data_IF_132843698567
#
_entry.id   IF_132843698567
#
_cell.length_a   1.000
_cell.length_b   1.000
_cell.length_c   1.000
_cell.angle_alpha   90.00
_cell.angle_beta   90.00
_cell.angle_gamma   90.00
#
_symmetry.space_group_name_H-M   'P 1'
#
loop_
_entity.id
_entity.type
_entity.pdbx_description
1 polymer ?
#
# COMPACT_ATOMS: atom_id res chain seq x y z
N UNK A 1 -9.13 3.76 -10.41
CA UNK A 1 -8.68 2.21 -10.00
C UNK A 1 -9.17 2.21 -8.77
N UNK A 2 -9.80 0.30 -8.40
CA UNK A 2 -10.47 0.22 -7.50
C UNK A 2 -9.64 -0.08 -6.03
N UNK A 3 -9.28 0.86 -5.22
CA UNK A 3 -8.50 0.22 -3.71
C UNK A 3 -9.17 -0.05 -2.69
N UNK A 4 -9.21 -1.58 -2.39
CA UNK A 4 -9.96 -2.07 -1.21
C UNK A 4 -9.22 -3.40 -0.83
N UNK A 5 -9.54 -3.91 0.68
CA UNK A 5 -9.23 -4.70 0.98
C UNK A 5 -7.75 -4.26 1.74
N UNK A 6 -6.57 -5.85 2.19
CA UNK A 6 -5.69 -5.44 3.00
C UNK A 6 -4.64 -5.51 2.39
N UNK A 7 -4.03 -4.18 2.90
CA UNK A 7 -2.78 -3.96 1.70
C UNK A 7 -1.83 -4.25 2.76
N UNK A 8 -0.47 -4.39 2.55
CA UNK A 8 0.80 -5.01 3.16
C UNK A 8 1.97 -3.62 3.27
N UNK A 9 1.93 -2.85 4.60
CA UNK A 9 3.10 -1.75 4.02
C UNK A 9 4.75 -2.64 4.03
N UNK A 10 5.01 -2.35 2.94
CA UNK A 10 6.38 -3.15 2.72
C UNK A 10 7.81 -2.61 3.35
N UNK A 11 8.33 -3.53 4.13
CA UNK A 11 9.50 -2.99 4.69
C UNK A 11 10.54 -3.44 3.73
N UNK A 12 11.53 -2.01 3.73
CA UNK A 12 12.55 -2.48 2.67
C UNK A 12 14.24 -3.39 3.66
N UNK A 13 14.20 -4.78 3.49
CA UNK A 13 15.86 -5.12 4.10
C UNK A 13 16.85 -4.54 3.26
N UNK A 14 17.65 -4.36 4.97
CA UNK A 14 18.84 -3.91 4.78
C UNK A 14 19.79 -4.61 5.21
N UNK A 15 21.22 -4.90 4.36
CA UNK A 15 22.75 -5.25 4.86
C UNK A 15 22.93 -5.22 6.44
N UNK A 16 23.90 -5.56 6.57
CA UNK A 16 24.77 -5.41 7.92
C UNK A 16 25.38 -4.02 7.68
N UNK A 17 26.00 -3.65 6.38
CA UNK A 17 26.73 -2.35 5.94
C UNK A 17 25.67 -1.30 5.51
N UNK A 18 24.10 -1.66 5.45
CA UNK A 18 23.24 -0.33 5.84
C UNK A 18 22.93 -0.45 4.20
N UNK A 19 23.14 -1.26 3.19
CA UNK A 19 23.15 -0.91 1.85
C UNK A 19 21.62 -1.98 1.41
N UNK A 20 20.95 -1.67 0.85
CA UNK A 20 19.11 -1.91 0.31
C UNK A 20 19.59 -3.56 -0.34
N UNK A 21 19.15 -5.04 0.93
CA UNK A 21 19.15 -6.25 0.07
C UNK A 21 18.04 -6.24 -0.68
N UNK A 22 18.33 -6.05 -1.95
CA UNK A 22 16.82 -6.90 -3.10
C UNK A 22 16.84 -7.61 -3.39
N UNK A 23 17.63 -8.92 -3.23
CA UNK A 23 17.24 -10.02 -3.27
C UNK A 23 16.18 -10.61 -2.01
N UNK A 24 16.45 -10.44 -0.91
CA UNK A 24 15.58 -10.54 0.51
C UNK A 24 14.27 -9.55 0.09
N UNK A 25 14.28 -8.77 -0.38
CA UNK A 25 12.98 -8.17 -0.72
C UNK A 25 12.15 -8.19 -2.09
N UNK A 26 12.89 -8.97 -2.84
CA UNK A 26 12.57 -10.04 -3.92
C UNK A 26 11.41 -11.04 -3.68
N UNK A 27 12.42 -11.50 -2.66
CA UNK A 27 11.60 -12.80 -2.23
C UNK A 27 10.77 -12.20 -0.88
N UNK A 28 10.53 -11.60 -0.35
CA UNK A 28 9.21 -11.08 0.53
C UNK A 28 8.34 -10.67 -0.86
N UNK A 29 8.49 -9.84 -1.88
CA UNK A 29 7.36 -9.51 -2.65
C UNK A 29 6.57 -10.86 -2.94
N UNK A 30 7.69 -11.83 -3.33
CA UNK A 30 7.20 -13.21 -4.05
C UNK A 30 5.98 -13.72 -3.12
N UNK A 31 6.76 -13.68 -1.74
CA UNK A 31 5.74 -14.12 -0.72
C UNK A 31 4.62 -14.10 -0.17
N UNK A 32 4.47 -12.57 -0.29
CA UNK A 32 2.97 -11.39 0.06
C UNK A 32 2.17 -11.57 -1.02
N UNK A 33 2.77 -12.13 -2.64
CA UNK A 33 2.09 -12.05 -3.63
C UNK A 33 1.20 -13.27 -3.62
N UNK A 34 1.52 -14.59 -2.64
CA UNK A 34 1.39 -15.59 -2.83
C UNK A 34 0.17 -15.48 -1.85
N UNK A 35 -0.15 -14.42 -0.49
CA UNK A 35 -0.88 -14.28 -0.07
C UNK A 35 -2.26 -13.68 -0.23
N UNK A 36 -3.01 -13.89 0.28
CA UNK A 36 -4.62 -13.59 -0.01
C UNK A 36 -4.86 -11.93 -0.04
N UNK A 37 -3.48 -11.07 0.09
CA UNK A 37 -3.56 -9.33 0.80
C UNK A 37 -3.86 -8.96 -0.61
N UNK A 38 -4.76 -7.99 -0.80
CA UNK A 38 -4.99 -7.02 -2.23
C UNK A 38 -4.08 -6.53 -2.69
N UNK A 39 -2.82 -5.89 -1.59
CA UNK A 39 -1.83 -4.97 -2.73
C UNK A 39 -0.72 -4.91 -1.65
N UNK A 40 0.25 -4.23 -2.13
CA UNK A 40 1.71 -4.05 -1.41
C UNK A 40 1.62 -2.46 -1.54
N UNK A 41 2.20 -2.12 -0.24
CA UNK A 41 2.61 -0.37 -0.51
C UNK A 41 3.98 -0.80 0.13
N UNK A 42 5.11 0.39 -0.91
CA UNK A 42 6.07 0.75 -0.94
C UNK A 42 6.40 2.09 -0.75
N UNK A 43 7.77 1.88 0.31
CA UNK A 43 7.90 3.47 0.63
C UNK A 43 6.89 4.33 1.40
N UNK A 44 5.57 3.46 2.48
CA UNK A 44 4.97 3.90 3.04
C UNK A 44 5.67 4.22 4.54
N UNK A 45 4.36 4.07 5.49
CA UNK A 45 4.54 4.04 7.13
C UNK A 45 5.48 2.45 6.94
N UNK A 46 6.85 2.73 8.04
CA UNK A 46 7.27 1.91 8.15
C UNK A 46 8.30 1.25 7.22
N UNK A 47 8.68 1.15 5.48
CA UNK A 47 9.39 1.15 4.24
C UNK A 47 10.57 2.05 4.79
N UNK A 48 10.89 3.28 5.73
CA UNK A 48 11.80 3.83 6.15
C UNK A 48 12.29 4.79 4.56
N UNK A 49 11.51 5.29 3.50
CA UNK A 49 11.70 6.38 2.60
C UNK A 49 12.77 7.36 3.18
N UNK A 50 12.48 7.71 4.07
CA UNK A 50 13.38 9.16 4.04
C UNK A 50 14.92 8.73 4.49
N UNK A 51 15.53 7.79 4.53
CA UNK A 51 16.65 6.69 4.60
C UNK A 51 17.37 6.63 3.30
N UNK A 52 16.91 6.40 2.39
CA UNK A 52 16.49 5.79 1.20
C UNK A 52 17.39 6.91 0.29
N UNK A 53 18.34 6.80 -0.50
CA UNK A 53 18.84 7.83 -2.11
C UNK A 53 17.97 7.41 -2.86
N UNK A 54 17.65 8.41 -3.97
CA UNK A 54 17.08 8.38 -5.17
C UNK A 54 17.38 7.26 -5.96
N UNK A 55 18.63 6.71 -5.84
CA UNK A 55 19.18 5.29 -6.76
C UNK A 55 18.71 4.09 -6.06
N UNK A 56 18.71 4.50 -4.65
CA UNK A 56 17.62 3.11 -3.91
C UNK A 56 16.49 3.30 -4.27
N UNK A 57 15.58 4.45 -3.81
CA UNK A 57 14.15 4.20 -4.53
C UNK A 57 14.21 3.66 -5.48
N UNK A 58 14.76 4.10 -6.57
CA UNK A 58 14.54 3.49 -8.29
C UNK A 58 14.71 1.95 -8.32
N UNK A 59 16.20 1.01 -7.63
CA UNK A 59 16.11 -0.23 -7.12
C UNK A 59 14.68 -0.69 -6.52
N UNK A 60 14.19 0.37 -5.87
CA UNK A 60 13.14 -0.79 -4.56
C UNK A 60 12.38 -0.70 -5.33
N UNK A 61 11.59 0.22 -6.12
CA UNK A 61 10.83 0.28 -6.79
C UNK A 61 10.77 -0.57 -8.35
N UNK A 62 11.46 -1.05 -9.01
CA UNK A 62 11.93 -1.69 -9.66
C UNK A 62 12.16 -3.22 -9.63
N UNK A 63 12.61 -3.65 -8.41
CA UNK A 63 12.32 -4.93 -7.60
C UNK A 63 11.10 -5.37 -7.22
N UNK A 64 10.13 -4.43 -6.72
CA UNK A 64 9.34 -4.92 -6.33
C UNK A 64 8.12 -4.98 -7.50
N UNK A 65 7.87 -3.90 -8.44
CA UNK A 65 7.40 -4.09 -10.17
C UNK A 65 7.57 -5.84 -10.49
N UNK A 66 8.62 -5.76 -10.53
CA UNK A 66 9.18 -7.51 -11.10
C UNK A 66 8.92 -8.51 -10.74
N UNK A 67 9.03 -8.15 -9.39
CA UNK A 67 8.37 -9.67 -8.34
C UNK A 67 7.17 -9.77 -7.70
N UNK A 68 5.96 -8.24 -7.86
CA UNK A 68 4.59 -8.86 -7.71
C UNK A 68 4.06 -9.36 -8.20
N UNK A 69 2.80 -10.35 -8.11
CA UNK A 69 2.39 -10.86 -8.70
C UNK A 69 1.18 -9.72 -9.52
N UNK A 70 0.88 -9.88 -10.73
CA UNK A 70 0.22 -8.71 -11.64
C UNK A 70 -1.29 -8.44 -11.11
N UNK A 71 -1.97 -9.93 -10.31
CA UNK A 71 -3.19 -8.90 -9.96
C UNK A 71 -3.21 -8.37 -8.41
N UNK A 72 -1.61 -7.85 -7.29
CA UNK A 72 -1.47 -7.20 -6.40
C UNK A 72 -1.55 -5.81 -6.82
N UNK A 73 -2.84 -4.68 -6.62
CA UNK A 73 -1.77 -3.38 -6.24
C UNK A 73 -1.00 -2.81 -6.20
N UNK A 74 -0.20 -2.24 -6.23
CA UNK A 74 1.28 -1.39 -6.04
C UNK A 74 1.01 -0.23 -5.90
N UNK A 75 1.12 0.04 -4.36
CA UNK A 75 1.14 1.87 -4.38
C UNK A 75 2.88 2.15 -3.74
N UNK A 76 2.82 3.20 -4.31
CA UNK A 76 4.15 3.50 -3.87
C UNK A 76 4.02 5.21 -3.02
N UNK A 77 4.76 4.94 -1.82
CA UNK A 77 4.44 6.12 -1.10
C UNK A 77 6.08 7.08 -1.34
N UNK A 78 5.37 8.42 -1.25
CA UNK A 78 6.48 9.42 -1.81
C UNK A 78 6.32 10.26 -0.37
N UNK A 79 7.71 10.39 0.15
CA UNK A 79 7.83 11.65 1.37
C UNK A 79 9.02 12.14 0.69
N UNK A 80 8.39 13.42 -0.13
CA UNK A 80 9.35 14.17 -0.63
C UNK A 80 8.59 15.58 -0.11
N UNK A 81 9.39 16.82 -0.25
CA UNK A 81 9.14 18.10 -0.21
C UNK A 81 9.05 19.19 -1.21
N UNK A 82 9.20 18.17 -2.20
CA UNK A 82 9.00 19.54 -3.28
C UNK A 82 8.26 18.44 -4.16
N UNK A 83 7.43 19.47 -4.81
CA UNK A 83 6.72 19.37 -6.13
C UNK A 83 7.17 18.30 -7.48
N UNK A 84 8.16 19.06 -7.80
CA UNK A 84 9.49 18.60 -8.57
C UNK A 84 10.30 16.85 -8.19
N UNK A 85 10.46 16.82 -6.96
CA UNK A 85 10.85 15.59 -6.35
C UNK A 85 9.59 14.80 -5.99
N UNK A 86 8.52 14.94 -5.59
CA UNK A 86 7.37 14.05 -5.69
C UNK A 86 7.33 13.44 -7.26
N UNK A 87 7.00 14.11 -7.95
CA UNK A 87 7.08 13.68 -9.13
C UNK A 87 8.29 12.79 -9.83
N UNK A 88 9.15 12.88 -9.96
CA UNK A 88 10.30 12.17 -9.91
C UNK A 88 10.70 10.71 -9.78
N UNK A 89 9.51 10.77 -8.30
CA UNK A 89 9.28 9.02 -7.39
C UNK A 89 8.01 8.24 -8.28
N UNK A 90 6.77 9.49 -8.58
CA UNK A 90 6.16 9.26 -9.45
C UNK A 90 6.31 8.36 -10.85
N UNK A 91 7.07 9.38 -11.51
CA UNK A 91 7.70 8.59 -12.76
C UNK A 91 8.04 7.35 -12.71
N UNK A 92 9.51 7.12 -11.20
CA UNK A 92 9.84 5.92 -11.54
C UNK A 92 9.12 4.63 -11.08
N UNK A 93 7.93 5.10 -10.14
CA UNK A 93 7.13 4.33 -9.89
C UNK A 93 6.17 4.31 -11.49
N UNK A 94 5.83 4.48 -11.84
CA UNK A 94 4.74 4.39 -12.94
C UNK A 94 6.23 3.17 -13.82
N UNK A 95 7.29 3.28 -14.27
CA UNK A 95 7.98 2.76 -14.55
C UNK A 95 7.87 1.52 -14.45
N UNK A 96 8.24 1.52 -13.38
CA UNK A 96 8.51 0.36 -12.60
C UNK A 96 6.72 -0.43 -12.58
N UNK A 97 5.89 -0.10 -13.57
CA UNK A 97 4.64 -0.74 -13.40
C UNK A 97 3.44 -0.53 -12.14
N UNK A 98 3.96 0.45 -10.98
CA UNK A 98 2.87 0.97 -10.24
C UNK A 98 1.61 1.46 -9.92
N UNK A 99 0.74 1.28 -9.65
CA UNK A 99 -0.63 1.37 -9.71
C UNK A 99 -1.57 2.74 -9.23
N UNK A 100 -0.79 3.01 -8.17
CA UNK A 100 -0.85 4.39 -7.96
C UNK A 100 0.53 4.82 -6.91
N UNK A 101 0.15 6.17 -6.78
CA UNK A 101 1.12 6.82 -5.07
C UNK A 101 0.36 7.24 -4.01
N UNK A 102 1.39 7.16 -2.83
CA UNK A 102 0.56 7.50 -1.82
C UNK A 102 1.49 8.67 -1.54
N UNK A 103 0.94 9.86 -1.67
CA UNK A 103 1.62 10.84 -1.38
C UNK A 103 1.69 11.68 0.43
N UNK A 104 2.59 11.88 0.65
CA UNK A 104 2.64 12.44 2.03
C UNK A 104 2.27 14.21 2.04
N UNK A 105 2.58 14.73 3.13
CA UNK A 105 2.29 15.98 2.68
C UNK A 105 3.57 16.47 2.85
N UNK A 106 4.80 17.73 3.14
CA UNK A 106 6.27 18.18 3.26
C UNK A 106 6.55 18.04 4.67
N UNK A 107 7.17 17.38 5.05
CA UNK A 107 7.86 17.43 6.08
C UNK A 107 9.08 18.12 7.10
N UNK A 108 9.96 18.41 6.29
CA UNK A 108 11.33 19.52 6.04
C UNK A 108 10.72 20.80 6.66
N UNK A 109 9.26 21.39 6.50
CA UNK A 109 9.00 22.74 6.73
C UNK A 109 7.38 22.72 7.35
N UNK A 110 8.15 23.02 8.48
CA UNK A 110 6.25 22.70 9.46
C UNK A 110 6.01 23.96 9.50
N UNK A 111 5.82 24.73 9.06
CA UNK A 111 5.44 25.88 8.61
C UNK A 111 4.14 25.77 7.47
N UNK A 112 4.67 24.71 6.74
CA UNK A 112 3.80 24.68 5.58
C UNK A 112 2.50 23.76 6.19
N UNK A 113 2.33 22.62 7.22
CA UNK A 113 1.39 22.15 7.94
C UNK A 113 0.25 22.48 8.18
N UNK A 114 0.20 23.87 8.38
CA UNK A 114 -0.49 25.03 8.96
C UNK A 114 -1.01 25.88 8.03
N UNK A 115 -0.82 25.35 6.49
CA UNK A 115 -0.96 26.97 5.48
C UNK A 115 -1.44 25.66 4.52
N UNK A 116 -2.85 25.41 4.90
CA UNK A 116 -3.90 25.05 3.76
C UNK A 116 -3.32 25.54 2.12
N UNK A 117 -3.68 26.33 1.68
CA UNK A 117 -3.13 27.26 0.75
C UNK A 117 -1.70 26.94 -0.10
N UNK A 118 -0.76 26.33 0.94
CA UNK A 118 0.16 25.43 0.39
C UNK A 118 0.36 24.07 0.47
N UNK A 119 -0.35 23.96 1.15
CA UNK A 119 -0.34 21.96 1.64
C UNK A 119 -1.39 21.67 -0.56
N UNK A 120 -2.35 22.69 -0.23
CA UNK A 120 -3.60 22.60 -1.26
C UNK A 120 -2.68 22.75 -3.02
N UNK A 121 -2.06 23.69 -2.85
CA UNK A 121 -0.98 24.10 -3.83
C UNK A 121 -0.10 22.56 -4.47
N UNK A 122 0.62 22.10 -3.15
CA UNK A 122 1.68 21.37 -3.55
C UNK A 122 0.50 19.77 -3.71
N UNK A 123 -0.29 19.74 -3.30
CA UNK A 123 -1.27 18.24 -3.80
C UNK A 123 -1.44 18.23 -5.14
N UNK A 124 -2.45 19.65 -5.25
CA UNK A 124 -2.95 19.47 -6.60
C UNK A 124 -1.93 19.63 -7.90
N UNK A 125 -0.84 20.13 -7.56
CA UNK A 125 -0.07 20.50 -8.58
C UNK A 125 1.33 18.54 -8.91
N UNK A 126 1.01 17.96 -7.70
CA UNK A 126 1.57 16.84 -7.64
C UNK A 126 0.42 16.22 -8.21
N UNK A 127 -0.54 15.87 -8.35
CA UNK A 127 -1.90 15.15 -8.76
C UNK A 127 -1.99 15.56 -10.43
N UNK A 128 -1.88 16.82 -10.89
CA UNK A 128 -2.11 17.54 -12.00
C UNK A 128 -1.19 16.92 -12.94
N UNK A 129 0.24 16.72 -12.68
CA UNK A 129 1.43 16.37 -13.31
C UNK A 129 1.79 14.91 -13.30
N UNK A 130 1.05 13.89 -12.00
CA UNK A 130 1.79 12.84 -12.20
C UNK A 130 0.88 11.37 -12.76
N UNK A 131 1.86 10.75 -13.50
CA UNK A 131 1.49 9.77 -14.08
C UNK A 131 0.71 8.36 -13.34
N UNK A 132 0.60 8.81 -12.14
CA UNK A 132 -0.30 7.67 -11.70
C UNK A 132 -1.44 8.46 -10.38
N UNK A 133 -2.60 7.77 -10.19
CA UNK A 133 -3.05 7.99 -9.20
C UNK A 133 -2.58 8.19 -8.05
N UNK A 134 -3.18 9.38 -7.55
CA UNK A 134 -2.56 9.87 -5.95
C UNK A 134 -3.56 9.44 -4.86
N UNK A 135 -2.94 8.86 -3.95
CA UNK A 135 -3.35 8.53 -2.61
C UNK A 135 -3.09 9.55 -1.97
N UNK A 136 -4.12 10.24 -0.89
CA UNK A 136 -3.00 11.22 0.19
C UNK A 136 -2.74 10.10 1.13
N UNK A 137 -1.95 10.82 1.97
CA UNK A 137 -1.00 10.09 3.10
C UNK A 137 -2.42 10.84 4.86
N UNK A 138 -2.29 10.70 5.46
CA UNK A 138 -3.01 11.36 6.59
C UNK A 138 -2.32 10.75 7.61
N UNK A 139 -1.55 11.43 9.22
CA UNK A 139 -1.35 10.75 10.30
C UNK A 139 -1.23 12.18 11.33
N UNK A 140 -1.96 11.97 12.05
CA UNK A 140 -2.02 12.69 13.41
C UNK A 140 -1.00 12.70 14.53
N UNK A 141 -0.53 11.44 14.37
CA UNK A 141 0.97 11.28 14.94
C UNK A 141 2.07 11.94 14.61
N UNK A 142 2.14 12.50 13.27
CA UNK A 142 2.90 13.15 12.73
C UNK A 142 1.88 14.56 12.68
N UNK A 143 1.89 15.84 13.61
CA UNK A 143 1.37 16.66 13.39
C UNK A 143 1.45 17.67 11.92
N UNK A 144 2.71 17.30 10.87
CA UNK A 144 2.87 18.03 10.00
C UNK A 144 2.21 16.94 8.43
N UNK A 145 1.87 15.89 9.01
CA UNK A 145 1.43 14.80 7.99
C UNK A 145 -0.20 14.99 8.07
N UNK A 146 -0.85 15.33 9.39
CA UNK A 146 -2.12 15.41 9.16
C UNK A 146 -3.14 16.32 8.70
N UNK A 147 -3.89 16.12 7.51
CA UNK A 147 -4.63 16.63 6.38
C UNK A 147 -6.06 17.22 7.40
N UNK A 148 -6.49 18.80 6.88
CA UNK A 148 -7.72 19.32 7.27
C UNK A 148 -9.12 18.55 6.62
N UNK A 149 -9.90 18.42 7.19
CA UNK A 149 -11.19 17.69 6.68
C UNK A 149 -11.58 19.18 5.21
N UNK A 150 -11.29 20.31 5.29
CA UNK A 150 -11.57 21.07 4.04
C UNK A 150 -10.11 20.72 3.18
N UNK A 151 -9.54 20.26 3.31
CA UNK A 151 -8.64 20.14 2.68
C UNK A 151 -8.72 18.56 1.80
N UNK A 152 -8.81 18.22 2.75
CA UNK A 152 -9.26 16.57 2.42
C UNK A 152 -10.36 16.78 1.47
N UNK A 153 -11.20 17.45 1.92
CA UNK A 153 -12.44 17.46 0.60
C UNK A 153 -12.56 18.19 -0.44
N UNK A 154 -11.30 19.26 -0.53
CA UNK A 154 -11.08 20.04 -1.69
C UNK A 154 -10.17 19.27 -2.54
N UNK A 155 -9.16 18.35 -2.01
CA UNK A 155 -8.46 17.16 -2.91
C UNK A 155 -9.22 16.29 -3.76
N UNK A 156 -10.14 15.99 -3.06
CA UNK A 156 -11.05 14.69 -2.99
C UNK A 156 -11.66 14.98 -4.82
N UNK A 157 -12.37 16.58 -4.65
CA UNK A 157 -12.85 16.52 -6.01
C UNK A 157 -11.58 16.56 -7.29
N UNK A 158 -10.40 16.57 -7.29
CA UNK A 158 -9.53 16.61 -8.34
C UNK A 158 -9.61 14.96 -8.87
N UNK A 159 -9.25 15.19 -10.23
CA UNK A 159 -9.67 13.96 -10.89
C UNK A 159 -9.02 13.13 -10.77
N UNK A 160 -7.36 13.35 -10.27
CA UNK A 160 -6.56 12.58 -10.36
C UNK A 160 -6.10 11.98 -8.56
N UNK A 161 -7.04 12.63 -7.58
CA UNK A 161 -6.69 12.22 -6.55
C UNK A 161 -7.97 11.24 -6.32
N UNK A 162 -7.64 10.31 -6.14
CA UNK A 162 -8.65 9.13 -5.80
C UNK A 162 -9.08 8.43 -4.48
N UNK A 163 -8.54 8.72 -3.62
CA UNK A 163 -8.61 8.22 -2.13
C UNK A 163 -7.24 8.77 -1.12
N UNK A 164 -7.47 8.09 0.10
CA UNK A 164 -6.32 8.10 1.43
C UNK A 164 -6.38 6.70 1.97
N UNK A 165 -5.37 7.58 2.47
CA UNK A 165 -4.99 6.32 3.89
C UNK A 165 -4.77 7.32 5.09
N UNK A 166 -5.66 7.02 6.19
CA UNK A 166 -5.74 7.66 7.35
C UNK A 166 -5.69 6.87 8.25
N UNK A 167 -3.95 7.00 9.24
CA UNK A 167 -3.22 6.38 10.37
C UNK A 167 -4.00 6.50 11.74
N UNK A 168 -4.77 7.61 11.86
CA UNK A 168 -5.78 7.82 13.07
C UNK A 168 -7.40 8.23 12.75
N UNK A 169 -7.64 7.15 11.87
CA UNK A 169 -8.96 7.13 11.56
C UNK A 169 -9.87 6.63 12.49
N UNK A 170 -11.00 7.31 12.82
CA UNK A 170 -11.96 6.98 13.91
C UNK A 170 -13.11 6.67 12.45
N UNK A 171 -14.39 6.11 13.34
CA UNK A 171 -16.06 6.23 12.85
C UNK A 171 -16.61 7.77 12.51
N UNK A 172 -15.92 8.31 13.23
CA UNK A 172 -16.61 9.75 13.33
C UNK A 172 -15.83 10.46 12.00
N UNK A 173 -14.64 10.51 11.67
CA UNK A 173 -13.87 11.46 10.90
C UNK A 173 -14.42 9.95 9.57
N UNK A 174 -14.15 8.84 9.61
CA UNK A 174 -14.60 8.21 8.57
C UNK A 174 -16.12 8.82 7.83
N UNK A 175 -16.93 8.91 8.68
CA UNK A 175 -18.05 9.73 8.25
C UNK A 175 -18.29 10.82 7.89
N UNK A 176 -17.29 11.68 8.77
CA UNK A 176 -17.05 13.18 8.09
C UNK A 176 -16.57 13.23 6.68
N UNK A 177 -15.52 12.60 6.82
CA UNK A 177 -14.55 12.63 5.04
C UNK A 177 -15.92 12.08 4.15
N UNK A 178 -16.52 10.82 4.34
CA UNK A 178 -17.55 10.03 3.52
C UNK A 178 -18.82 11.26 2.52
N UNK A 179 -19.27 11.90 4.34
CA UNK A 179 -19.99 12.89 3.70
C UNK A 179 -19.28 14.21 3.50
N UNK A 180 -18.59 14.87 3.51
CA UNK A 180 -17.42 15.35 2.11
C UNK A 180 -17.18 15.45 1.27
N UNK A 181 -17.06 14.67 0.77
CA UNK A 181 -16.89 13.75 -0.65
C UNK A 181 -17.94 12.99 -1.18
N UNK A 182 -19.04 12.85 -0.65
CA UNK A 182 -20.46 12.06 -0.80
C UNK A 182 -20.60 12.67 -2.40
N UNK A 183 -20.21 13.44 -2.91
CA UNK A 183 -20.57 13.75 -4.48
C UNK A 183 -19.43 13.52 -5.67
N UNK A 184 -18.12 12.80 -5.05
CA UNK A 184 -17.32 12.39 -5.94
C UNK A 184 -18.04 11.02 -6.44
N UNK A 185 -17.89 10.89 -7.81
CA UNK A 185 -17.60 9.52 -8.53
C UNK A 185 -17.05 9.27 -9.72
N UNK A 186 -16.62 8.26 -9.37
CA UNK A 186 -15.40 8.10 -10.39
C UNK A 186 -16.17 6.90 -11.18
N UNK A 187 -15.76 6.40 -12.13
CA UNK A 187 -15.59 5.22 -13.16
C UNK A 187 -13.97 4.56 -12.83
N UNK A 188 -14.20 3.09 -12.41
CA UNK A 188 -13.40 2.00 -12.47
C UNK A 188 -13.68 0.75 -13.47
N UNK A 189 -12.58 0.52 -13.80
CA UNK A 189 -11.97 -0.87 -13.96
C UNK A 189 -12.43 -2.22 -13.13
N UNK A 190 -13.17 -3.02 -12.94
CA UNK A 190 -12.76 -4.14 -11.96
C UNK A 190 -12.85 -5.70 -12.79
N UNK A 191 -12.11 -6.50 -12.43
CA UNK A 191 -12.43 -7.77 -12.78
C UNK A 191 -13.94 -8.52 -12.86
N UNK A 192 -14.71 -9.45 -13.63
CA UNK A 192 -15.60 -10.19 -13.32
C UNK A 192 -16.04 -10.45 -11.77
N UNK A 193 -15.36 -10.80 -10.94
CA UNK A 193 -15.41 -10.84 -9.46
C UNK A 193 -15.24 -9.80 -8.74
N UNK A 194 -15.03 -8.46 -9.36
CA UNK A 194 -15.43 -7.26 -8.88
C UNK A 194 -13.80 -6.67 -8.19
N UNK A 195 -12.63 -7.63 -8.34
CA UNK A 195 -11.20 -7.21 -7.97
C UNK A 195 -10.85 -6.11 -8.83
N UNK A 196 -9.79 -5.63 -8.22
CA UNK A 196 -9.07 -4.29 -8.74
C UNK A 196 -8.56 -5.05 -10.21
N UNK A 197 -8.36 -4.04 -11.16
CA UNK A 197 -7.73 -4.38 -12.55
C UNK A 197 -6.52 -3.45 -12.40
N UNK A 198 -5.35 -4.28 -12.47
CA UNK A 198 -4.01 -3.27 -12.47
C UNK A 198 -3.09 -3.16 -13.67
N UNK A 199 -2.37 -2.07 -13.81
CA UNK A 199 -1.67 -1.85 -14.67
C UNK A 199 -1.09 -3.08 -15.19
N UNK A 200 -0.60 -4.08 -14.49
CA UNK A 200 0.43 -4.83 -15.17
C UNK A 200 -0.43 -6.02 -15.55
N UNK A 201 -2.10 -6.21 -14.82
CA UNK A 201 -2.77 -7.24 -15.73
C UNK A 201 -2.89 -6.70 -16.88
N UNK A 202 -3.34 -5.26 -17.45
CA UNK A 202 -3.73 -4.86 -18.36
C UNK A 202 -2.23 -4.66 -19.70
N UNK A 203 -1.25 -4.57 -18.77
CA UNK A 203 0.25 -4.83 -20.03
C UNK A 203 0.30 -6.32 -20.79
N UNK A 204 0.13 -6.70 -19.57
CA UNK A 204 0.35 -8.42 -19.97
C UNK A 204 -0.84 -8.90 -20.79
N UNK A 205 -1.83 -8.60 -20.80
CA UNK A 205 -3.16 -8.62 -22.14
C UNK A 205 -2.91 -8.10 -23.24
N UNK A 206 -2.38 -6.67 -23.30
CA UNK A 206 -1.44 -6.44 -24.74
C UNK A 206 -0.65 -7.06 -25.01
N UNK A 207 0.31 -7.55 -24.77
CA UNK A 207 1.99 -8.01 -25.26
C UNK A 207 0.92 -9.89 -25.46
N UNK A 208 0.41 -10.42 -25.41
CA UNK A 208 -0.35 -11.39 -25.52
C UNK A 208 -1.21 -11.32 -26.79
N UNK A 209 -1.40 -9.96 -27.15
CA UNK A 209 -1.82 -9.36 -28.62
C UNK A 209 -0.99 -9.27 -29.61
N UNK A 210 0.22 -9.34 -29.87
CA UNK A 210 1.43 -8.93 -30.57
C UNK A 210 1.32 -10.98 -31.95
N UNK A 211 -0.04 -10.51 -32.66
CA UNK A 211 0.66 -11.67 -33.35
C UNK A 211 1.76 -11.47 -34.75
N UNK A 212 2.89 -12.41 -34.35
CA UNK A 212 3.57 -12.41 -35.69
C UNK A 212 3.49 -13.28 -36.56
N UNK A 213 3.00 -12.55 -37.58
CA UNK A 213 2.97 -13.26 -39.11
C UNK A 213 3.45 -14.56 -38.98
N UNK A 214 2.85 -15.36 -39.49
CA UNK A 214 3.09 -16.91 -40.10
C UNK A 214 4.06 -16.71 -41.06
N UNK A 215 4.54 -15.64 -41.98
CA UNK A 215 5.44 -15.13 -42.75
C UNK A 215 6.33 -14.74 -42.58
N UNK A 216 7.09 -14.19 -40.96
CA UNK A 216 8.10 -13.92 -40.42
C UNK A 216 8.51 -15.00 -39.84
N UNK A 217 8.22 -16.10 -39.43
CA UNK A 217 8.81 -16.98 -39.17
C UNK A 217 9.08 -18.25 -40.22
N UNK A 218 10.62 -18.31 -41.06
CA UNK A 218 10.59 -18.70 -41.98
C UNK A 218 10.13 -20.70 -41.82
N UNK A 219 9.77 -21.16 -42.37
CA UNK A 219 8.77 -22.41 -42.74
C UNK A 219 9.74 -23.77 -41.56
N UNK A 220 8.08 -23.18 -40.35
CA UNK A 220 7.94 -24.37 -39.45
C UNK A 220 7.07 -24.56 -39.29
N UNK A 221 5.70 -25.46 -38.98
CA UNK A 221 4.89 -25.91 -38.36
C UNK A 221 4.39 -24.74 -37.44
N UNK A 222 3.56 -23.94 -37.65
CA UNK A 222 2.90 -22.65 -37.19
C UNK A 222 2.60 -23.40 -35.59
N UNK A 223 3.35 -22.99 -34.61
CA UNK A 223 2.74 -23.30 -33.08
C UNK A 223 1.70 -22.65 -32.56
N UNK A 224 0.49 -22.61 -32.43
CA UNK A 224 -0.43 -22.04 -32.05
C UNK A 224 -0.07 -21.61 -30.41
N UNK A 225 0.25 -20.50 -30.40
CA UNK A 225 0.54 -19.53 -29.19
C UNK A 225 -1.01 -19.31 -29.00
N UNK A 226 -1.69 -20.08 -27.79
CA UNK A 226 -2.70 -19.83 -27.17
C UNK A 226 -2.94 -18.72 -26.21
N UNK A 227 -3.57 -17.65 -26.84
CA UNK A 227 -3.36 -16.38 -25.86
C UNK A 227 -4.37 -16.21 -25.13
N UNK A 228 -3.29 -16.07 -23.82
CA UNK A 228 -4.16 -16.28 -22.60
C UNK A 228 -5.05 -15.34 -22.39
N UNK A 229 -6.56 -15.70 -22.12
CA UNK A 229 -7.66 -15.19 -22.21
C UNK A 229 -7.95 -13.54 -21.82
N UNK A 230 -8.11 -12.05 -22.33
CA UNK A 230 -7.98 -11.17 -22.00
C UNK A 230 -9.26 -10.87 -20.99
N UNK A 231 -8.63 -10.60 -19.70
CA UNK A 231 -9.38 -10.06 -18.47
C UNK A 231 -10.68 -9.24 -18.68
N UNK A 232 -11.68 -10.25 -18.45
CA UNK A 232 -13.19 -9.83 -18.22
C UNK A 232 -13.12 -8.78 -17.40
N UNK A 233 -13.30 -7.60 -17.91
CA UNK A 233 -13.26 -6.28 -16.95
C UNK A 233 -14.94 -5.68 -16.86
N UNK A 234 -15.40 -4.84 -16.07
CA UNK A 234 -16.83 -4.42 -15.61
C UNK A 234 -15.83 -3.10 -14.91
N UNK A 235 -16.74 -2.50 -15.21
CA UNK A 235 -17.14 -1.01 -14.91
C UNK A 235 -17.93 -0.90 -13.51
N UNK A 236 -17.38 -0.18 -12.73
CA UNK A 236 -17.88 -0.04 -11.28
C UNK A 236 -17.74 1.31 -11.36
N UNK A 237 -18.52 2.01 -9.85
CA UNK A 237 -18.93 3.62 -9.64
C UNK A 237 -18.87 3.37 -8.39
N UNK A 238 -17.38 4.19 -7.68
CA UNK A 238 -16.92 4.58 -6.90
C UNK A 238 -16.59 5.62 -6.47
N UNK A 239 -16.86 5.81 -4.72
CA UNK A 239 -16.47 7.26 -4.46
C UNK A 239 -15.03 7.68 -4.50
N UNK A 240 -14.66 9.10 -3.26
CA UNK A 240 -13.26 8.84 -2.94
C UNK A 240 -13.07 7.59 -1.91
N UNK A 241 -12.37 7.01 -2.21
CA UNK A 241 -11.61 5.86 -1.86
C UNK A 241 -10.97 5.99 -0.10
N UNK A 242 -11.72 5.48 1.02
CA UNK A 242 -10.71 6.07 2.24
C UNK A 242 -10.45 4.56 3.20
N UNK A 243 -9.10 4.47 3.17
CA UNK A 243 -8.38 2.93 3.83
C UNK A 243 -8.16 3.57 5.05
N UNK A 244 -8.34 2.46 6.50
CA UNK A 244 -7.64 2.40 7.46
C UNK A 244 -6.28 2.54 7.71
N UNK A 245 -5.24 3.12 8.12
CA UNK A 245 -3.39 2.69 7.77
C UNK A 245 -3.55 2.57 9.77
N UNK A 246 -4.69 2.71 10.75
CA UNK A 246 -4.13 1.97 12.01
C UNK A 246 -4.01 0.94 12.27
N UNK A 247 -4.27 0.41 13.64
CA UNK A 247 -4.47 -1.27 14.18
C UNK A 247 -5.38 -2.20 13.76
N UNK A 248 -4.80 -3.23 12.85
CA UNK A 248 -6.00 -4.17 12.54
C UNK A 248 -6.77 -4.68 13.65
N UNK A 249 -6.78 -4.94 14.60
CA UNK A 249 -7.64 -4.64 16.17
C UNK A 249 -8.94 -4.14 15.90
N UNK A 250 -8.43 -2.74 15.46
CA UNK A 250 -9.58 -1.80 15.77
C UNK A 250 -10.01 -1.75 14.27
N UNK A 251 -9.94 -2.62 13.02
CA UNK A 251 -10.73 -2.49 11.96
C UNK A 251 -12.16 -2.43 11.59
N UNK A 252 -12.82 -3.68 12.48
CA UNK A 252 -13.86 -3.87 12.37
C UNK A 252 -15.46 -2.43 12.59
N UNK A 253 -15.24 -1.73 13.08
CA UNK A 253 -16.20 -0.43 13.36
C UNK A 253 -16.24 0.21 12.26
N UNK A 254 -15.02 0.62 11.56
CA UNK A 254 -14.22 1.25 10.39
C UNK A 254 -14.90 0.28 9.24
N UNK A 255 -15.10 -0.54 9.09
CA UNK A 255 -15.40 -1.79 8.14
C UNK A 255 -16.97 -1.77 8.35
N UNK A 256 -17.54 -1.55 9.24
CA UNK A 256 -18.95 -1.76 9.19
C UNK A 256 -19.20 -0.39 8.84
N UNK A 257 -19.00 0.79 8.94
CA UNK A 257 -18.74 2.02 8.82
C UNK A 257 -19.01 2.24 7.30
N UNK A 258 -17.96 1.56 6.45
CA UNK A 258 -18.04 1.23 5.26
C UNK A 258 -16.72 1.63 4.26
N UNK A 259 -15.64 1.34 5.29
CA UNK A 259 -14.22 1.67 4.74
C UNK A 259 -13.83 1.01 3.74
N UNK A 260 -13.07 0.75 2.80
CA UNK A 260 -12.53 -0.01 2.28
C UNK A 260 -11.89 -1.10 2.26
N UNK A 261 -10.93 -0.79 3.05
CA UNK A 261 -10.17 -2.01 3.66
C UNK A 261 -8.67 -1.42 4.37
N UNK A 262 -7.71 -1.96 4.46
CA UNK A 262 -7.05 -1.15 5.67
C UNK A 262 -5.42 -1.69 5.28
N UNK A 263 -4.15 -0.40 6.19
CA UNK A 263 -3.27 -0.42 5.73
C UNK A 263 -2.59 -1.01 7.23
N UNK A 264 -2.49 -2.23 7.74
CA UNK A 264 -2.32 -2.32 9.14
C UNK A 264 -0.74 -2.51 8.88
N UNK A 265 -0.03 -2.10 10.35
CA UNK A 265 1.10 -2.01 10.32
C UNK A 265 1.96 -3.70 10.63
N UNK A 266 0.85 -4.34 11.30
CA UNK A 266 0.88 -5.75 11.19
C UNK A 266 0.63 -6.66 10.02
N UNK A 267 0.25 -5.95 9.27
CA UNK A 267 -0.09 -7.03 7.77
C UNK A 267 1.94 -7.25 7.17
N UNK A 268 2.99 -6.11 6.93
CA UNK A 268 4.16 -6.78 6.97
C UNK A 268 4.61 -7.73 7.73
N UNK A 269 4.65 -8.33 8.73
CA UNK A 269 4.73 -9.52 9.44
C UNK A 269 3.46 -10.33 9.89
N UNK A 270 2.54 -10.39 9.43
CA UNK A 270 1.42 -11.34 9.74
C UNK A 270 0.43 -10.91 9.15
N UNK A 271 0.58 -11.00 7.66
CA UNK A 271 -0.61 -10.61 6.41
C UNK A 271 -1.85 -11.27 6.81
N UNK A 272 -1.59 -12.82 6.74
CA UNK A 272 -2.65 -14.05 6.69
C UNK A 272 -3.42 -13.45 8.36
N UNK A 273 -2.86 -13.28 9.16
CA UNK A 273 -3.79 -12.78 10.46
C UNK A 273 -4.81 -11.60 10.17
N UNK A 274 -4.05 -10.10 9.76
CA UNK A 274 -4.89 -9.46 9.23
C UNK A 274 -6.10 -9.54 7.96
N UNK A 275 -5.77 -10.50 7.16
CA UNK A 275 -6.59 -10.97 6.63
C UNK A 275 -7.87 -11.69 6.79
N UNK A 276 -7.61 -12.60 7.51
CA UNK A 276 -8.61 -13.63 8.74
C UNK A 276 -10.04 -12.21 9.15
N UNK A 277 -9.35 -10.98 9.75
CA UNK A 277 -10.66 -10.09 10.29
C UNK A 277 -11.06 -9.48 9.36
N UNK A 278 -10.67 -8.97 8.33
CA UNK A 278 -11.49 -8.99 6.98
C UNK A 278 -12.14 -9.84 6.59
N UNK A 279 -11.70 -10.69 5.80
CA UNK A 279 -12.80 -11.83 5.50
C UNK A 279 -13.06 -12.03 6.13
N UNK A 280 -13.85 -13.05 7.36
CA UNK A 280 -14.75 -12.98 8.08
C UNK A 280 -15.93 -11.86 8.64
N UNK A 281 -15.15 -10.65 8.13
CA UNK A 281 -16.11 -9.39 8.46
C UNK A 281 -16.80 -9.57 6.84
N UNK A 282 -16.19 -9.73 5.35
CA UNK A 282 -16.75 -10.09 4.39
C UNK A 282 -17.86 -11.17 3.95
N UNK A 283 -17.40 -12.29 4.91
CA UNK A 283 -18.70 -13.30 4.47
C UNK A 283 -19.67 -13.38 5.73
N UNK A 284 -19.63 -12.10 6.17
CA UNK A 284 -20.86 -11.71 6.59
C UNK A 284 -20.94 -12.13 8.06
N UNK A 285 -19.78 -12.87 8.89
CA UNK A 285 -19.94 -12.74 10.35
C UNK A 285 -18.88 -11.91 11.07
N UNK A 286 -19.68 -11.16 11.59
CA UNK A 286 -19.03 -10.26 12.60
C UNK A 286 -18.53 -10.68 14.30
N UNK A 287 -19.07 -12.02 14.68
CA UNK A 287 -18.52 -12.20 15.66
C UNK A 287 -17.09 -12.99 15.52
N UNK A 288 -17.05 -13.94 14.59
CA UNK A 288 -15.52 -14.23 13.74
C UNK A 288 -14.55 -13.19 13.64
N UNK A 289 -15.39 -12.45 12.75
CA UNK A 289 -14.22 -10.89 12.93
C UNK A 289 -14.12 -10.37 13.91
N UNK A 290 -14.41 -10.39 15.18
CA UNK A 290 -14.29 -9.78 16.08
C UNK A 290 -13.34 -10.61 17.10
N UNK A 291 -13.54 -11.94 17.39
CA UNK A 291 -12.74 -13.04 17.79
C UNK A 291 -11.70 -13.04 16.98
N UNK A 292 -11.25 -12.99 15.73
CA UNK A 292 -10.19 -12.93 15.13
C UNK A 292 -9.39 -11.85 15.26
N UNK A 293 -10.04 -10.13 14.94
CA UNK A 293 -9.47 -9.70 15.79
C UNK A 293 -8.81 -9.17 17.08
N UNK A 294 -9.71 -10.11 17.56
CA UNK A 294 -8.81 -10.19 19.62
C UNK A 294 -7.59 -10.83 19.44
N UNK A 295 -7.70 -12.02 18.72
CA UNK A 295 -6.16 -12.99 18.18
C UNK A 295 -5.02 -12.04 18.20
N UNK A 296 -5.06 -11.07 17.59
CA UNK A 296 -4.03 -10.03 16.51
C UNK A 296 -3.94 -8.78 17.19
N UNK A 297 -4.60 -8.55 18.64
CA UNK A 297 -4.73 -7.58 19.34
C UNK A 297 -3.28 -7.04 19.97
N UNK A 298 -2.59 -8.18 20.48
CA UNK A 298 -1.63 -8.03 21.29
C UNK A 298 -0.22 -7.75 20.42
N UNK A 299 -0.26 -8.21 19.48
CA UNK A 299 0.49 -8.41 18.71
C UNK A 299 0.86 -7.25 17.59
N UNK A 300 -0.61 -6.06 17.52
CA UNK A 300 -0.67 -5.72 16.44
C UNK A 300 0.16 -4.12 17.28
N UNK A 301 -0.86 -4.00 18.81
CA UNK A 301 -0.37 -3.43 19.79
C UNK A 301 1.47 -3.07 19.66
N UNK A 302 1.75 -4.16 19.74
CA UNK A 302 3.55 -4.62 20.28
C UNK A 302 3.87 -3.67 18.72
N UNK A 303 3.17 -4.23 17.64
CA UNK A 303 4.10 -3.53 16.77
C UNK A 303 3.53 -2.39 16.46
N UNK A 304 2.56 -1.31 17.25
CA UNK A 304 2.79 0.02 17.06
C UNK A 304 3.53 0.42 17.90
N UNK A 305 4.11 -0.12 19.37
CA UNK A 305 4.54 0.64 19.85
C UNK A 305 6.74 0.60 19.56
N UNK A 306 6.60 -0.79 19.00
CA UNK A 306 8.05 -0.70 18.83
C UNK A 306 8.56 -0.43 17.12
N UNK A 307 7.57 0.26 16.71
CA UNK A 307 7.63 0.76 14.52
C UNK A 307 8.18 -0.15 14.06
N UNK A 308 9.36 0.07 13.04
CA UNK A 308 10.09 -0.56 12.03
C UNK A 308 10.97 -1.31 12.84
N UNK A 309 11.46 -1.41 13.65
CA UNK A 309 12.56 -2.40 14.51
C UNK A 309 11.18 -3.28 14.65
N UNK A 310 10.05 -3.48 15.61
CA UNK A 310 9.50 -4.63 15.76
C UNK A 310 8.93 -5.33 14.80
N UNK A 311 8.37 -4.87 13.62
CA UNK A 311 8.09 -5.25 12.33
C UNK A 311 8.81 -6.10 11.69
N UNK A 312 10.31 -5.88 11.36
CA UNK A 312 11.18 -6.29 10.96
C UNK A 312 11.55 -8.00 11.57
N UNK A 313 11.99 -8.01 12.97
CA UNK A 313 12.11 -8.74 13.74
C UNK A 313 10.96 -10.00 13.76
N UNK A 314 9.57 -8.99 13.54
CA UNK A 314 8.72 -10.19 13.86
C UNK A 314 8.59 -10.77 11.84
N UNK A 315 8.77 -10.15 11.02
CA UNK A 315 9.03 -10.40 9.65
C UNK A 315 9.86 -11.45 9.28
N UNK A 316 11.12 -11.77 10.16
CA UNK A 316 12.12 -12.47 10.73
C UNK A 316 11.50 -14.04 11.38
N UNK A 317 11.01 -13.87 11.73
CA UNK A 317 10.06 -14.74 13.18
C UNK A 317 9.06 -15.49 12.09
N UNK A 318 8.08 -14.78 11.29
CA UNK A 318 7.44 -15.13 10.22
C UNK A 318 7.74 -15.34 8.78
N UNK A 319 9.08 -16.18 8.81
CA UNK A 319 9.07 -16.03 7.14
C UNK A 319 9.68 -15.08 6.46
N UNK A 320 9.35 -14.38 6.88
CA UNK A 320 10.20 -13.09 6.21
C UNK A 320 11.24 -12.50 6.07
N UNK A 321 12.19 -11.70 5.47
CA UNK A 321 13.37 -11.40 5.28
C UNK A 321 12.74 -9.62 6.29
N UNK A 322 12.79 -9.42 7.47
CA UNK A 322 13.28 -8.44 8.04
C UNK A 322 14.46 -7.70 7.98
N UNK A 323 15.58 -7.84 8.65
CA UNK A 323 16.77 -7.35 9.10
C UNK A 323 16.70 -6.64 9.84
N UNK A 324 17.91 -5.39 9.95
CA UNK A 324 17.86 -4.96 10.60
C UNK A 324 16.96 -3.33 9.98
N UNK A 325 16.92 -2.29 10.94
CA UNK A 325 16.62 -1.04 10.71
C UNK A 325 17.93 -0.55 10.16
N UNK A 326 17.08 0.72 9.48
CA UNK A 326 18.64 1.78 8.86
C UNK A 326 19.20 2.75 10.26
N UNK A 327 20.21 2.75 10.34
CA UNK A 327 21.12 3.57 11.36
C UNK A 327 20.16 4.65 10.78
N UNK A 328 20.35 5.87 11.85
CA UNK A 328 20.56 5.54 13.16
C UNK A 328 19.23 5.47 13.84
N UNK A 329 18.10 4.60 13.27
CA UNK A 329 17.17 3.57 14.09
C UNK A 329 18.35 2.08 14.55
N UNK A 330 17.97 1.83 16.14
CA UNK A 330 18.66 1.21 16.90
C UNK A 330 17.83 -0.41 16.85
N UNK A 331 18.25 -1.55 16.53
CA UNK A 331 17.68 -2.53 16.73
C UNK A 331 17.22 -3.07 17.59
N UNK A 332 16.11 -3.97 17.83
CA UNK A 332 15.52 -4.14 19.50
C UNK A 332 16.85 -4.78 20.22
N UNK A 333 16.29 -4.59 21.49
CA UNK A 333 17.24 -5.16 22.42
C UNK A 333 16.38 -6.74 22.47
N UNK A 334 17.19 -7.97 23.57
CA UNK A 334 17.25 -8.76 23.61
C UNK A 334 15.55 -8.83 24.73
N UNK A 335 15.12 -8.03 25.62
CA UNK A 335 13.61 -7.93 26.31
C UNK A 335 12.88 -7.72 24.86
N UNK A 336 13.23 -6.66 24.32
CA UNK A 336 12.19 -6.61 23.72
C UNK A 336 11.36 -7.50 22.07
N UNK A 337 12.66 -8.13 21.66
CA UNK A 337 12.65 -9.25 21.31
C UNK A 337 11.80 -10.53 21.63
N UNK A 338 11.79 -11.11 23.02
CA UNK A 338 11.33 -11.93 23.65
C UNK A 338 9.98 -11.29 23.87
N UNK A 339 9.24 -10.27 23.79
CA UNK A 339 7.69 -10.02 23.62
C UNK A 339 7.23 -10.04 22.14
N UNK A 340 8.44 -9.75 21.47
CA UNK A 340 7.68 -10.31 20.13
C UNK A 340 7.54 -11.14 19.69
N UNK A 341 8.65 -12.48 19.97
CA UNK A 341 8.84 -13.73 19.87
C UNK A 341 7.37 -14.59 20.55
N UNK A 342 6.97 -13.88 21.85
CA UNK A 342 5.66 -14.38 22.67
C UNK A 342 4.74 -14.01 22.07
N UNK A 343 4.44 -12.80 21.63
CA UNK A 343 3.03 -12.45 21.14
C UNK A 343 2.75 -12.96 19.52
N UNK A 344 3.57 -13.01 19.04
CA UNK A 344 4.14 -13.50 17.27
C UNK A 344 3.21 -15.17 17.41
N UNK A 345 3.83 -15.98 18.68
CA UNK A 345 3.49 -17.34 18.89
C UNK A 345 2.21 -17.71 18.06
N UNK A 346 1.22 -16.60 18.29
CA UNK A 346 -0.07 -17.16 18.37
C UNK A 346 -0.64 -16.86 17.04
N UNK A 347 0.11 -15.41 16.14
CA UNK A 347 -0.59 -14.99 14.40
C UNK A 347 0.38 -15.49 13.69
N UNK A 348 1.30 -16.69 14.08
CA UNK A 348 1.52 -16.90 12.65
C UNK A 348 0.95 -17.60 11.83
N UNK A 349 1.52 -17.10 10.59
CA UNK A 349 0.97 -17.81 8.89
C UNK A 349 1.25 -19.32 8.76
#
# INVERSE_FOLDING_TARGET
MLIDGIHVPLTVPFARDGRCYLRKLENNVGRYSLSPVAGLVAMGPGGEAGTLSDSEIADVLRVIGQAAAAEKVLVAGIAKDSVRGALAVAELAAAAGFDAVLLSAPTSWPELSKDRAQLSLFFSAVADASPLPVMLWSDRTAPAMQLSMELVAELAAHPNVIGMYDADLTVERYRAIADATRDVKREVKVTAVFAPVTRRMEAAAREDGTFVSAESLGGGAAVAITAKPAVKTRTKVVGFQIMAAGPCADMLPLLEAGVAGALPRLAACAPQGCYEVFAAFKDGDPALSANKAERVREADGLMQELGVAGVKYGCDLNGYYGGLPRPPRLPLTAVQRSRVEAVLGEVRN
#
